data_IF_158256237213
#
_entry.id   IF_158256237213
#
_cell.length_a   1.000
_cell.length_b   1.000
_cell.length_c   1.000
_cell.angle_alpha   90.00
_cell.angle_beta   90.00
_cell.angle_gamma   90.00
#
_symmetry.space_group_name_H-M   'P 1'
#
loop_
_entity.id
_entity.type
_entity.pdbx_description
1 polymer ?
#
# COMPACT_ATOMS: atom_id res chain seq x y z
N UNK A 1 -4.94 33.51 -40.22
CA UNK A 1 -5.64 32.73 -39.81
C UNK A 1 -6.46 33.63 -38.88
N UNK A 2 -7.76 34.12 -38.69
CA UNK A 2 -8.34 34.68 -37.57
C UNK A 2 -9.23 33.90 -36.99
N UNK A 3 -8.40 33.66 -35.83
CA UNK A 3 -8.82 32.51 -34.27
C UNK A 3 -10.45 33.39 -33.98
N UNK A 4 -11.58 33.93 -34.50
CA UNK A 4 -12.72 34.60 -33.87
C UNK A 4 -12.92 33.99 -32.38
N UNK A 5 -12.67 34.73 -31.20
CA UNK A 5 -12.99 34.55 -29.71
C UNK A 5 -14.55 34.21 -29.36
N UNK A 6 -15.23 33.44 -29.04
CA UNK A 6 -16.66 33.45 -28.74
C UNK A 6 -16.63 34.60 -27.27
N UNK A 7 -17.78 35.26 -27.77
CA UNK A 7 -18.29 36.70 -27.05
C UNK A 7 -18.78 35.52 -25.75
N UNK A 8 -18.22 35.87 -24.62
CA UNK A 8 -18.45 35.64 -23.36
C UNK A 8 -17.64 34.37 -22.48
N UNK A 9 -18.02 34.28 -21.33
CA UNK A 9 -17.08 33.08 -20.94
C UNK A 9 -17.04 31.93 -21.21
N UNK A 10 -15.92 31.19 -21.98
CA UNK A 10 -16.13 30.11 -22.28
C UNK A 10 -15.48 28.77 -21.43
N UNK A 11 -15.81 27.27 -21.43
CA UNK A 11 -14.65 26.78 -20.90
C UNK A 11 -15.14 25.42 -21.57
N UNK A 12 -14.02 24.53 -21.84
CA UNK A 12 -13.13 23.92 -22.82
C UNK A 12 -12.36 24.03 -23.61
N UNK A 13 -12.82 22.80 -24.70
CA UNK A 13 -11.77 22.78 -25.87
C UNK A 13 -11.71 24.08 -27.35
N UNK A 14 -10.83 24.10 -27.83
CA UNK A 14 -11.40 25.26 -28.81
C UNK A 14 -9.96 24.75 -29.23
N UNK A 15 -10.05 23.83 -30.76
CA UNK A 15 -8.42 23.94 -31.42
C UNK A 15 -7.51 22.90 -30.43
N UNK A 16 -6.44 23.48 -30.44
CA UNK A 16 -5.18 23.26 -29.68
C UNK A 16 -5.25 24.41 -28.28
N UNK A 17 -6.25 25.17 -28.19
CA UNK A 17 -6.28 25.67 -26.74
C UNK A 17 -7.83 25.03 -25.93
N UNK A 18 -7.05 25.39 -24.70
CA UNK A 18 -8.41 25.68 -23.62
C UNK A 18 -8.44 26.57 -22.76
N UNK A 19 -10.04 27.08 -23.03
CA UNK A 19 -10.50 28.19 -22.15
C UNK A 19 -10.83 27.43 -20.87
N UNK A 20 -10.55 28.23 -20.04
CA UNK A 20 -11.29 28.47 -18.89
C UNK A 20 -10.83 29.51 -17.75
N UNK A 21 -12.33 29.87 -17.20
CA UNK A 21 -12.30 31.29 -15.86
C UNK A 21 -11.43 30.99 -14.56
N UNK A 22 -10.75 31.93 -14.42
CA UNK A 22 -9.72 32.21 -13.25
C UNK A 22 -9.69 33.52 -12.80
N UNK A 23 -10.53 33.95 -11.62
CA UNK A 23 -10.44 34.78 -10.74
C UNK A 23 -11.54 35.78 -12.10
N UNK A 24 -12.51 35.29 -12.35
CA UNK A 24 -13.30 35.99 -13.28
C UNK A 24 -12.73 36.83 -14.45
N UNK A 25 -12.02 36.34 -15.18
CA UNK A 25 -11.07 35.99 -16.01
C UNK A 25 -11.04 35.15 -16.71
N UNK A 26 -11.48 35.42 -18.34
CA UNK A 26 -11.09 34.27 -19.05
C UNK A 26 -9.57 34.23 -19.84
N UNK A 27 -9.52 32.80 -19.72
CA UNK A 27 -8.08 32.65 -19.39
C UNK A 27 -8.26 31.33 -20.79
N UNK A 28 -7.17 31.39 -21.96
CA UNK A 28 -6.83 30.38 -22.52
C UNK A 28 -5.66 30.25 -23.13
N UNK A 29 -5.17 29.12 -22.93
CA UNK A 29 -3.77 28.18 -22.80
C UNK A 29 -3.73 27.46 -23.90
N UNK A 30 -2.46 27.56 -24.19
CA UNK A 30 -2.16 26.27 -26.10
C UNK A 30 -2.55 24.92 -24.73
N UNK A 31 -3.09 23.89 -25.63
CA UNK A 31 -2.97 22.90 -25.23
C UNK A 31 -1.46 22.05 -25.15
N UNK A 32 -0.65 21.68 -24.17
CA UNK A 32 1.01 21.20 -24.80
C UNK A 32 0.51 19.76 -24.80
N UNK A 33 0.79 19.52 -26.28
CA UNK A 33 0.51 18.09 -27.19
C UNK A 33 1.74 17.38 -26.81
N UNK A 34 2.98 17.53 -26.23
CA UNK A 34 4.06 17.11 -25.37
C UNK A 34 4.37 17.57 -23.85
N UNK A 35 3.53 16.65 -23.30
CA UNK A 35 3.62 17.05 -21.61
C UNK A 35 4.82 16.56 -21.30
N UNK A 36 5.49 17.12 -20.34
CA UNK A 36 6.75 16.17 -19.46
C UNK A 36 5.87 14.83 -18.70
N UNK A 37 4.68 15.03 -18.79
CA UNK A 37 4.48 13.31 -17.71
C UNK A 37 2.81 13.34 -18.72
N UNK A 38 2.92 12.57 -19.69
CA UNK A 38 1.60 11.86 -20.61
C UNK A 38 0.49 11.33 -19.63
N UNK A 39 0.51 10.57 -18.68
CA UNK A 39 -0.15 9.84 -17.69
C UNK A 39 -1.02 9.09 -18.69
N UNK A 40 0.12 8.53 -19.72
CA UNK A 40 -0.37 7.35 -20.15
C UNK A 40 -0.91 5.70 -19.70
N UNK A 41 -1.94 5.28 -20.14
CA UNK A 41 -2.13 4.12 -19.33
C UNK A 41 -0.90 3.11 -18.95
N UNK A 42 -0.05 2.63 -19.48
CA UNK A 42 0.45 2.09 -18.91
C UNK A 42 1.52 2.86 -17.87
N UNK A 43 1.71 3.96 -17.89
CA UNK A 43 2.25 4.99 -16.79
C UNK A 43 1.42 4.86 -15.45
N UNK A 44 0.00 5.31 -15.63
CA UNK A 44 -0.81 4.95 -14.80
C UNK A 44 -0.93 3.74 -13.92
N UNK A 45 -1.16 2.43 -14.91
CA UNK A 45 -1.37 1.31 -14.74
C UNK A 45 0.61 0.83 -13.40
N UNK A 46 1.42 1.02 -13.74
CA UNK A 46 2.77 1.28 -13.23
C UNK A 46 2.64 2.20 -11.90
N UNK A 47 1.56 3.15 -11.73
CA UNK A 47 1.61 3.88 -10.86
C UNK A 47 1.02 3.57 -9.17
N UNK A 48 -0.09 2.82 -9.70
CA UNK A 48 -1.55 2.34 -9.43
C UNK A 48 -0.69 1.27 -8.42
N UNK A 49 0.46 0.30 -9.22
CA UNK A 49 0.94 -1.02 -8.48
C UNK A 49 2.15 -0.24 -7.47
N UNK A 50 2.72 0.53 -7.17
CA UNK A 50 3.50 1.13 -6.29
C UNK A 50 2.86 1.15 -5.13
N UNK A 51 1.84 1.93 -4.67
CA UNK A 51 1.26 2.47 -3.93
C UNK A 51 0.99 1.11 -2.57
N UNK A 52 0.84 -0.54 -3.44
CA UNK A 52 0.95 -1.52 -2.20
C UNK A 52 2.14 -1.91 -2.21
N UNK A 53 3.22 -2.23 -3.20
CA UNK A 53 4.83 -2.08 -3.02
C UNK A 53 5.16 -1.54 -1.63
N UNK A 54 4.87 -0.47 -1.84
CA UNK A 54 5.08 0.52 -0.30
C UNK A 54 4.33 0.14 0.60
N UNK A 55 3.24 -0.21 0.71
CA UNK A 55 2.61 -0.48 1.67
C UNK A 55 3.24 -1.37 2.26
N UNK A 56 3.73 -2.95 1.17
CA UNK A 56 4.16 -4.13 1.91
C UNK A 56 5.89 -3.80 2.41
N UNK A 57 6.60 -2.74 2.15
CA UNK A 57 7.55 -2.41 1.88
C UNK A 57 7.56 -2.09 3.59
N UNK A 58 6.58 -1.08 3.98
CA UNK A 58 6.33 -1.02 5.37
C UNK A 58 6.49 -2.26 6.01
N UNK A 59 5.26 -2.97 6.41
CA UNK A 59 5.39 -3.92 6.80
C UNK A 59 6.71 -5.05 7.25
N UNK A 60 7.08 -5.31 5.89
CA UNK A 60 8.28 -5.93 5.67
C UNK A 60 9.94 -5.02 5.76
N UNK A 61 9.52 -4.12 6.32
CA UNK A 61 11.08 -3.03 6.05
C UNK A 61 12.12 -3.18 7.45
N UNK A 62 11.56 -4.50 8.53
CA UNK A 62 12.71 -5.08 9.69
C UNK A 62 13.45 -6.24 9.37
N UNK A 63 12.97 -6.65 8.07
CA UNK A 63 13.59 -7.73 7.10
C UNK A 63 14.41 -7.06 6.62
N UNK A 64 13.81 -6.84 5.40
CA UNK A 64 13.98 -6.31 3.85
C UNK A 64 15.54 -5.45 3.75
N UNK A 65 15.32 -4.80 4.99
CA UNK A 65 16.90 -3.68 4.75
C UNK A 65 18.31 -4.56 5.01
N UNK A 66 18.15 -5.76 5.52
CA UNK A 66 19.49 -6.80 5.34
C UNK A 66 19.24 -7.73 4.55
N UNK A 67 18.40 -7.74 4.11
CA UNK A 67 18.11 -9.09 3.33
C UNK A 67 18.27 -9.30 1.37
N UNK A 68 18.78 -8.30 1.34
CA UNK A 68 19.70 -7.78 -0.06
C UNK A 68 20.97 -7.99 -0.15
N UNK A 69 21.36 -9.15 -0.08
CA UNK A 69 23.53 -9.00 -0.15
C UNK A 69 23.58 -8.59 -1.41
N UNK A 70 22.84 -9.00 -2.66
CA UNK A 70 23.82 -8.87 -3.59
C UNK A 70 23.94 -7.25 -4.37
N UNK A 71 23.09 -6.53 -3.47
CA UNK A 71 22.93 -4.73 -4.11
C UNK A 71 23.91 -4.09 -4.01
N UNK A 72 24.01 -3.34 -6.04
CA UNK A 72 24.80 -2.61 -5.37
C UNK A 72 25.33 -1.13 -4.87
N UNK A 73 26.44 -0.89 -4.82
CA UNK A 73 26.23 0.47 -3.46
C UNK A 73 25.62 1.97 -3.73
N UNK A 74 25.01 1.59 -5.02
CA UNK A 74 24.09 3.33 -5.00
C UNK A 74 22.67 2.72 -4.45
N UNK A 75 22.57 1.44 -4.47
CA UNK A 75 21.03 1.23 -4.55
C UNK A 75 20.84 0.96 -2.66
N UNK A 76 20.16 1.01 -2.32
CA UNK A 76 19.13 1.06 -1.18
C UNK A 76 18.57 -0.44 -1.60
N UNK A 77 18.28 -0.90 -0.38
CA UNK A 77 17.57 -2.39 0.03
C UNK A 77 16.38 -1.95 0.01
N UNK A 78 15.37 -0.61 -0.51
CA UNK A 78 14.54 -0.28 -0.97
C UNK A 78 13.95 -0.35 -2.30
N UNK A 79 15.27 0.43 -2.58
CA UNK A 79 15.50 0.61 -3.85
C UNK A 79 15.44 -1.06 -4.62
N UNK A 80 16.08 -2.07 -4.26
CA UNK A 80 16.33 -3.02 -4.68
C UNK A 80 14.67 -3.92 -4.51
N UNK A 81 14.02 -3.95 -3.35
CA UNK A 81 12.52 -4.34 -3.10
C UNK A 81 11.42 -3.78 -4.33
N UNK A 82 11.53 -2.63 -4.31
CA UNK A 82 10.82 -1.98 -5.17
C UNK A 82 11.03 -2.03 -6.51
N UNK A 83 12.15 -1.94 -7.42
CA UNK A 83 12.64 -2.68 -8.39
C UNK A 83 11.77 -3.70 -8.93
N UNK A 84 12.23 -5.14 -7.91
CA UNK A 84 11.92 -6.66 -7.99
C UNK A 84 10.60 -6.67 -7.58
N UNK A 85 9.86 -6.07 -7.04
CA UNK A 85 8.26 -6.51 -6.86
C UNK A 85 7.82 -5.26 -7.80
N UNK A 86 8.18 -4.48 -8.48
CA UNK A 86 7.29 -3.46 -9.46
C UNK A 86 7.31 -4.10 -10.59
N UNK A 87 8.34 -5.08 -11.21
CA UNK A 87 7.89 -6.06 -12.55
C UNK A 87 7.03 -7.28 -12.05
N UNK A 88 7.25 -7.88 -10.94
CA UNK A 88 6.70 -9.36 -10.36
C UNK A 88 5.15 -9.17 -9.70
N UNK A 89 4.57 -8.56 -9.84
CA UNK A 89 3.49 -8.00 -8.85
C UNK A 89 2.45 -7.33 -9.31
N UNK A 90 1.23 -7.82 -9.89
CA UNK A 90 -0.01 -7.40 -10.29
C UNK A 90 -1.10 -7.10 -9.12
N UNK A 91 -0.85 -5.65 -8.44
CA UNK A 91 -1.81 -5.88 -7.57
C UNK A 91 -1.91 -3.75 -7.69
N UNK A 92 -3.25 -3.79 -8.14
CA UNK A 92 -3.47 -2.03 -8.02
C UNK A 92 -4.31 -1.25 -7.15
N UNK A 93 -4.03 -0.42 -6.50
CA UNK A 93 -4.44 0.14 -5.72
C UNK A 93 -5.31 1.45 -6.40
N UNK A 94 -6.66 1.64 -5.79
CA UNK A 94 -7.07 3.11 -6.39
C UNK A 94 -6.63 3.69 -5.33
N UNK A 95 -7.10 5.26 -5.59
CA UNK A 95 -6.63 6.40 -4.89
C UNK A 95 -7.17 6.53 -3.70
N UNK A 96 -7.86 6.43 -3.48
CA UNK A 96 -8.42 5.94 -2.14
C UNK A 96 -8.04 5.03 -0.50
N UNK A 97 -7.74 4.11 -1.78
CA UNK A 97 -7.13 2.71 -1.11
C UNK A 97 -5.50 2.98 -0.75
N UNK A 98 -5.17 3.65 -1.83
CA UNK A 98 -3.91 4.20 -1.54
C UNK A 98 -3.21 5.42 -0.03
N UNK A 99 -4.49 6.23 -0.75
CA UNK A 99 -4.07 7.37 1.01
C UNK A 99 -5.24 6.15 2.32
N UNK A 100 -5.32 5.75 2.02
CA UNK A 100 -5.80 4.55 3.41
C UNK A 100 -4.57 4.02 3.94
N UNK A 101 -3.52 3.83 3.12
CA UNK A 101 -2.23 2.84 2.84
C UNK A 101 -2.53 0.93 3.21
N UNK A 102 -3.69 1.04 2.60
CA UNK A 102 -4.32 -0.56 1.79
C UNK A 102 -3.32 -0.99 1.36
N UNK A 103 -3.19 -2.73 1.88
CA UNK A 103 -1.82 -3.65 1.55
C UNK A 103 -2.97 -4.74 1.38
N UNK A 104 -2.58 -5.19 -0.07
CA UNK A 104 -2.77 -6.46 -0.86
C UNK A 104 -1.73 -7.38 -0.52
N UNK A 105 -1.62 -8.34 0.21
CA UNK A 105 -0.67 -9.47 0.36
C UNK A 105 -0.05 -10.26 -1.04
N UNK A 106 0.70 -10.47 -1.71
CA UNK A 106 1.38 -10.81 -2.79
C UNK A 106 2.49 -11.56 -2.78
N UNK A 107 2.74 -12.00 -3.66
CA UNK A 107 4.55 -12.67 -3.71
C UNK A 107 5.03 -12.28 -3.75
N UNK A 108 5.64 -11.59 -2.82
CA UNK A 108 6.53 -10.07 -2.61
C UNK A 108 8.15 -11.10 -2.91
N UNK A 109 9.22 -10.51 -3.79
CA UNK A 109 10.32 -10.85 -3.45
C UNK A 109 11.07 -10.07 -2.41
N UNK A 110 11.35 -10.60 -1.36
CA UNK A 110 12.03 -10.49 0.30
C UNK A 110 13.48 -10.36 0.43
N UNK A 111 14.17 -10.96 -0.45
CA UNK A 111 15.80 -11.15 -0.36
C UNK A 111 16.53 -11.75 -1.93
N UNK A 112 17.83 -11.37 -2.08
CA UNK A 112 18.51 -11.69 -2.93
C UNK A 112 20.05 -11.86 -2.21
N UNK A 113 20.64 -13.20 -2.95
CA UNK A 113 21.37 -13.49 -2.43
C UNK A 113 22.00 -14.64 -2.86
N UNK A 114 23.03 -15.08 -2.61
CA UNK A 114 23.60 -15.64 -3.34
C UNK A 114 23.81 -17.88 -2.00
N UNK A 115 23.34 -17.94 -1.31
CA UNK A 115 22.67 -19.51 -0.85
C UNK A 115 21.51 -19.64 -1.79
N UNK A 116 21.58 -20.87 -1.47
CA UNK A 116 20.48 -21.78 -2.37
C UNK A 116 18.98 -21.69 -2.26
N UNK A 117 18.15 -21.35 -2.89
CA UNK A 117 16.51 -20.81 -2.87
C UNK A 117 16.28 -22.15 -1.85
N UNK A 118 14.85 -21.64 -0.63
CA UNK A 118 14.05 -22.36 -0.42
C UNK A 118 12.65 -22.48 -1.46
N UNK A 119 12.47 -23.15 -2.05
CA UNK A 119 11.54 -23.63 -3.35
C UNK A 119 10.06 -23.96 -2.52
N UNK A 120 9.37 -22.94 -3.06
CA UNK A 120 7.18 -23.49 -2.26
C UNK A 120 6.98 -23.54 -3.23
N UNK A 121 6.21 -24.67 -2.92
CA UNK A 121 5.35 -25.13 -3.91
C UNK A 121 3.66 -25.66 -3.54
N UNK A 122 2.71 -25.27 -3.89
CA UNK A 122 1.28 -25.50 -3.33
C UNK A 122 1.29 -26.74 -4.09
N UNK A 123 0.64 -27.48 -2.31
CA UNK A 123 0.25 -29.24 -2.69
C UNK A 123 -1.32 -29.25 -1.97
N UNK A 124 -1.98 -29.05 -2.80
CA UNK A 124 -3.90 -29.11 -2.29
C UNK A 124 -3.60 -28.17 -1.24
N UNK A 125 -4.07 -28.02 0.07
CA UNK A 125 -4.60 -26.83 0.35
C UNK A 125 -3.25 -26.46 1.66
N UNK A 126 -1.99 -27.01 1.22
CA UNK A 126 -0.48 -26.57 2.00
C UNK A 126 0.07 -26.16 1.31
N UNK A 127 1.25 -25.33 2.06
CA UNK A 127 2.34 -25.16 1.10
C UNK A 127 3.65 -26.12 1.19
N UNK A 128 4.42 -26.64 0.29
CA UNK A 128 5.35 -27.83 0.96
C UNK A 128 6.84 -27.09 0.12
N UNK A 129 7.68 -27.04 1.03
CA UNK A 129 9.23 -26.26 0.31
C UNK A 129 9.92 -27.47 0.26
N UNK A 130 11.07 -27.20 -0.46
CA UNK A 130 12.46 -27.70 -0.68
C UNK A 130 13.08 -27.90 0.35
N UNK A 131 12.84 -27.79 1.61
CA UNK A 131 13.12 -28.14 2.74
C UNK A 131 13.32 -29.80 3.31
N UNK A 132 13.82 -30.41 3.41
CA UNK A 132 13.69 -31.80 3.35
C UNK A 132 14.03 -32.16 4.70
N UNK A 133 12.96 -33.21 5.15
CA UNK A 133 13.29 -34.17 6.81
C UNK A 133 12.79 -35.55 6.14
N UNK A 134 13.43 -36.49 7.42
CA UNK A 134 13.38 -37.80 7.25
C UNK A 134 12.23 -38.45 7.03
N UNK A 135 11.76 -38.85 6.46
CA UNK A 135 10.67 -39.80 6.28
C UNK A 135 9.98 -40.57 7.50
N UNK A 136 8.70 -39.71 7.80
CA UNK A 136 8.08 -40.44 9.34
C UNK A 136 8.58 -39.69 10.01
N UNK A 137 9.27 -38.59 10.06
CA UNK A 137 9.36 -37.67 10.51
C UNK A 137 8.51 -37.02 11.17
N UNK A 138 7.70 -36.63 12.55
CA UNK A 138 7.12 -35.70 13.05
C UNK A 138 7.46 -34.71 14.03
N UNK A 139 7.08 -33.73 14.30
CA UNK A 139 7.63 -33.09 15.22
C UNK A 139 6.14 -32.62 16.48
N UNK A 140 6.45 -32.74 17.19
CA UNK A 140 5.60 -32.46 17.92
C UNK A 140 5.71 -31.50 19.23
N UNK A 141 5.09 -31.38 20.52
CA UNK A 141 5.55 -30.46 21.71
C UNK A 141 7.45 -31.28 22.63
N UNK A 142 6.89 -32.29 22.12
CA UNK A 142 8.15 -32.33 23.03
C UNK A 142 9.59 -32.51 22.09
N UNK A 143 9.37 -32.87 20.75
CA UNK A 143 10.50 -32.54 19.66
C UNK A 143 11.38 -31.16 20.10
N UNK A 144 12.53 -31.41 20.36
CA UNK A 144 13.73 -30.24 20.58
C UNK A 144 14.20 -29.58 19.00
N UNK A 145 14.36 -27.96 19.60
CA UNK A 145 15.22 -27.48 17.86
C UNK A 145 16.57 -28.46 17.23
N UNK A 146 17.07 -29.17 18.88
CA UNK A 146 18.33 -30.06 18.36
C UNK A 146 18.12 -30.77 17.29
N UNK A 147 17.30 -31.52 17.51
CA UNK A 147 16.53 -32.77 16.77
C UNK A 147 15.97 -32.23 15.88
N UNK A 148 14.99 -31.31 15.62
CA UNK A 148 15.05 -30.24 14.12
C UNK A 148 16.00 -29.90 13.40
N UNK A 149 17.23 -29.53 14.14
CA UNK A 149 18.28 -29.00 13.23
C UNK A 149 19.12 -30.17 12.71
N UNK A 150 19.18 -31.15 13.53
CA UNK A 150 20.12 -32.24 13.38
C UNK A 150 19.67 -33.07 11.80
N UNK A 151 17.84 -33.41 12.04
CA UNK A 151 17.33 -34.05 10.84
C UNK A 151 17.58 -32.56 9.50
N UNK A 152 17.63 -31.90 9.26
CA UNK A 152 17.40 -30.53 8.59
C UNK A 152 19.07 -30.24 8.11
N UNK A 153 20.07 -30.32 8.76
CA UNK A 153 21.17 -30.36 8.32
C UNK A 153 21.63 -32.11 7.94
N UNK A 154 21.00 -33.24 8.58
CA UNK A 154 21.39 -34.32 7.79
C UNK A 154 20.70 -34.46 6.50
N UNK A 155 19.73 -33.49 6.08
CA UNK A 155 18.73 -34.12 5.02
C UNK A 155 19.71 -33.18 4.22
N UNK A 156 19.68 -31.92 4.51
CA UNK A 156 20.18 -31.02 3.60
C UNK A 156 21.13 -30.45 2.85
N UNK A 157 22.26 -30.89 2.05
CA UNK A 157 23.67 -30.77 2.17
C UNK A 157 24.10 -28.96 2.05
N UNK A 158 23.27 -28.18 1.50
CA UNK A 158 23.14 -26.40 1.79
C UNK A 158 23.30 -26.06 3.17
N UNK A 159 22.53 -27.02 3.74
CA UNK A 159 22.25 -26.38 5.12
C UNK A 159 23.46 -26.70 6.14
N UNK A 160 23.76 -25.52 7.28
CA UNK A 160 25.02 -26.57 8.42
C UNK A 160 24.43 -25.26 9.46
N UNK A 161 24.95 -26.13 10.76
CA UNK A 161 24.98 -25.76 12.07
C UNK A 161 25.54 -24.78 11.93
N UNK A 162 24.54 -23.38 12.61
CA UNK A 162 24.95 -22.00 12.97
C UNK A 162 23.98 -21.09 11.56
N UNK A 163 23.07 -21.82 10.78
CA UNK A 163 22.63 -20.97 9.71
C UNK A 163 21.26 -20.72 10.10
N UNK A 164 21.10 -19.38 10.22
CA UNK A 164 19.77 -19.49 10.44
C UNK A 164 18.46 -19.74 9.39
N UNK A 165 17.07 -20.19 9.67
CA UNK A 165 16.29 -20.06 8.92
C UNK A 165 14.56 -18.85 9.69
N UNK A 166 14.80 -18.13 8.70
CA UNK A 166 13.52 -17.20 8.77
C UNK A 166 12.48 -17.19 8.47
N UNK A 167 11.15 -17.40 8.82
CA UNK A 167 10.25 -17.87 8.57
C UNK A 167 9.24 -16.34 8.37
N UNK A 168 9.00 -15.84 6.92
CA UNK A 168 7.86 -14.33 7.28
C UNK A 168 6.77 -15.05 6.72
N UNK A 169 6.14 -15.11 7.65
CA UNK A 169 4.22 -14.97 7.37
C UNK A 169 3.67 -13.24 7.45
N UNK A 170 3.09 -13.27 6.34
CA UNK A 170 2.40 -11.95 5.80
C UNK A 170 0.87 -12.19 5.90
N UNK A 171 0.40 -12.19 6.98
CA UNK A 171 -1.25 -12.23 7.00
C UNK A 171 -2.24 -11.12 6.28
N UNK A 172 -2.96 -11.52 5.77
CA UNK A 172 -3.96 -11.01 4.96
C UNK A 172 -4.84 -10.37 6.05
N UNK A 173 -5.21 -9.19 6.37
CA UNK A 173 -6.49 -8.71 7.55
C UNK A 173 -7.45 -8.42 6.39
N UNK A 174 -8.61 -8.36 7.02
CA UNK A 174 -9.96 -8.01 6.81
C UNK A 174 -10.77 -7.51 7.81
N UNK A 175 -10.64 -6.54 7.90
CA UNK A 175 -11.69 -6.08 9.03
C UNK A 175 -13.08 -5.95 8.69
N UNK A 176 -14.40 -5.71 9.53
CA UNK A 176 -15.28 -6.39 9.43
C UNK A 176 -16.13 -5.04 8.79
N UNK A 177 -16.99 -5.58 7.66
CA UNK A 177 -17.86 -4.15 7.47
C UNK A 177 -18.64 -3.43 8.12
N UNK A 178 -19.08 -3.77 9.77
CA UNK A 178 -19.33 -3.05 10.42
C UNK A 178 -18.76 -1.47 10.85
N UNK A 179 -17.79 -1.80 10.12
CA UNK A 179 -16.83 -0.45 10.93
C UNK A 179 -16.74 0.48 9.37
N UNK A 180 -17.26 0.40 8.53
CA UNK A 180 -17.69 1.39 7.36
C UNK A 180 -16.15 1.92 6.18
N UNK A 181 -14.93 1.65 7.10
CA UNK A 181 -14.05 2.59 6.52
C UNK A 181 -12.67 1.15 6.20
N UNK A 182 -12.60 0.47 6.62
CA UNK A 182 -11.31 -0.66 7.17
C UNK A 182 -10.93 -0.83 6.16
N UNK A 183 -10.17 -0.42 5.37
CA UNK A 183 -8.70 -0.96 3.53
C UNK A 183 -8.40 -2.25 4.23
N UNK A 184 -8.27 -3.50 3.68
CA UNK A 184 -7.56 -4.53 3.37
C UNK A 184 -5.96 -3.72 3.97
N UNK A 185 -5.56 -4.87 4.86
CA UNK A 185 -3.99 -4.23 5.03
C UNK A 185 -3.42 -5.65 5.93
N UNK A 186 -1.52 -5.94 5.40
CA UNK A 186 -1.03 -6.75 5.83
C UNK A 186 -0.29 -6.63 7.59
N UNK A 187 -0.10 -7.59 8.07
CA UNK A 187 0.55 -8.15 9.11
C UNK A 187 1.53 -8.84 8.99
N UNK A 188 2.67 -8.43 9.89
CA UNK A 188 4.00 -9.63 9.30
C UNK A 188 4.14 -10.45 10.91
N UNK A 189 4.01 -11.49 10.72
CA UNK A 189 4.44 -12.54 11.65
C UNK A 189 6.16 -13.20 11.05
N UNK A 190 7.00 -12.66 12.21
CA UNK A 190 8.67 -13.12 11.68
C UNK A 190 8.92 -13.92 12.92
N UNK A 191 9.48 -15.34 12.55
CA UNK A 191 9.47 -16.20 13.23
C UNK A 191 10.82 -16.67 12.50
N UNK A 192 12.30 -16.95 13.53
CA UNK A 192 13.72 -17.16 13.29
C UNK A 192 14.11 -18.44 14.07
N UNK A 193 15.08 -19.20 13.75
CA UNK A 193 15.59 -20.11 14.61
C UNK A 193 17.11 -20.05 14.04
N UNK A 194 17.94 -20.30 14.65
CA UNK A 194 19.47 -21.04 14.25
C UNK A 194 19.44 -22.66 14.46
N UNK A 195 20.05 -23.04 13.24
CA UNK A 195 20.18 -24.31 13.38
C UNK A 195 21.24 -24.55 14.57
N UNK A 196 21.07 -25.74 15.36
CA UNK A 196 21.83 -25.69 16.65
C UNK A 196 21.58 -27.18 17.48
N UNK A 197 22.57 -28.16 16.93
CA UNK A 197 22.09 -29.52 17.67
C UNK A 197 22.44 -29.81 19.07
N UNK A 198 22.24 -29.06 20.02
CA UNK A 198 22.97 -29.39 21.39
C UNK A 198 21.36 -29.01 21.94
N UNK A 199 20.54 -27.95 21.34
CA UNK A 199 19.57 -27.20 21.64
C UNK A 199 18.44 -27.73 22.63
N UNK A 200 18.22 -28.32 23.88
CA UNK A 200 16.58 -28.83 24.75
C UNK A 200 15.92 -27.66 24.47
N UNK A 201 15.66 -26.60 23.25
CA UNK A 201 14.29 -25.66 23.57
C UNK A 201 13.37 -26.78 22.71
N UNK A 202 11.98 -26.62 23.37
CA UNK A 202 11.41 -27.51 22.99
C UNK A 202 10.81 -26.67 21.11
N UNK A 203 11.04 -26.98 20.05
CA UNK A 203 10.94 -26.18 19.11
C UNK A 203 9.52 -25.30 18.44
N UNK A 204 8.21 -25.43 19.00
CA UNK A 204 7.17 -24.84 18.90
C UNK A 204 6.99 -23.91 19.62
N UNK A 205 7.66 -23.82 20.81
CA UNK A 205 7.87 -22.39 21.61
C UNK A 205 8.54 -21.26 20.52
N UNK A 206 9.21 -21.66 19.71
CA UNK A 206 10.26 -20.95 18.51
C UNK A 206 9.67 -20.19 17.46
N UNK A 207 8.33 -21.21 16.88
CA UNK A 207 7.42 -21.63 15.25
C UNK A 207 6.56 -21.84 15.90
N UNK A 208 5.62 -21.06 15.27
CA UNK A 208 4.08 -21.71 14.84
C UNK A 208 4.22 -22.96 14.34
N UNK A 209 3.63 -23.98 14.97
CA UNK A 209 3.20 -25.59 14.39
C UNK A 209 2.48 -25.24 12.44
N UNK A 210 1.81 -24.59 12.87
CA UNK A 210 0.98 -24.16 11.46
C UNK A 210 1.97 -23.83 10.50
N UNK A 211 2.88 -23.39 10.62
CA UNK A 211 3.95 -22.70 9.43
C UNK A 211 5.24 -23.80 9.05
N UNK A 212 5.20 -24.75 10.44
CA UNK A 212 6.37 -25.45 10.15
C UNK A 212 5.96 -27.16 10.39
N UNK A 213 5.63 -27.96 9.87
CA UNK A 213 5.48 -29.43 10.08
C UNK A 213 5.91 -30.08 8.94
N UNK A 214 6.59 -31.21 9.43
CA UNK A 214 6.40 -32.55 8.32
C UNK A 214 5.45 -32.93 7.72
N UNK A 215 5.83 -32.72 6.45
CA UNK A 215 4.88 -33.53 5.34
C UNK A 215 5.54 -34.36 4.50
N UNK A 216 5.26 -35.30 4.51
CA UNK A 216 5.50 -36.27 2.86
C UNK A 216 7.11 -36.25 3.26
N UNK A 217 8.14 -35.90 4.36
CA UNK A 217 9.47 -35.90 3.90
C UNK A 217 10.11 -34.15 3.35
N UNK A 218 8.91 -33.51 3.95
CA UNK A 218 9.60 -31.84 3.36
C UNK A 218 9.08 -31.41 4.59
N UNK A 219 9.49 -29.94 4.89
CA UNK A 219 8.53 -28.99 5.83
C UNK A 219 7.54 -28.16 4.73
N UNK A 220 6.49 -28.35 5.34
CA UNK A 220 5.15 -27.57 4.89
C UNK A 220 4.35 -27.16 6.00
N UNK A 221 3.34 -26.00 5.52
CA UNK A 221 2.39 -25.75 6.32
C UNK A 221 1.11 -26.53 6.67
N UNK A 222 0.36 -26.50 7.44
CA UNK A 222 -0.49 -27.15 7.75
C UNK A 222 -1.85 -26.27 6.34
N UNK A 223 -2.87 -27.08 6.51
CA UNK A 223 -4.04 -26.58 5.97
C UNK A 223 -4.51 -25.52 6.01
N UNK A 224 -4.98 -24.87 7.14
CA UNK A 224 -5.43 -24.11 8.35
C UNK A 224 -4.61 -22.97 8.57
N UNK A 225 -3.85 -22.27 7.79
CA UNK A 225 -2.95 -21.33 8.44
C UNK A 225 -3.67 -20.14 7.96
N UNK A 226 -5.03 -19.76 7.40
CA UNK A 226 -5.63 -19.08 7.12
C UNK A 226 -4.56 -18.08 5.82
N UNK A 227 -5.51 -16.80 5.36
CA UNK A 227 -4.81 -15.90 4.25
C UNK A 227 -3.74 -15.11 4.53
N UNK A 228 -2.64 -15.32 3.76
CA UNK A 228 -1.64 -14.36 3.42
C UNK A 228 -0.81 -14.83 2.52
N UNK A 229 1.00 -14.98 2.66
CA UNK A 229 1.97 -15.33 2.17
C UNK A 229 2.46 -16.01 3.34
N UNK A 230 3.84 -16.79 2.76
CA UNK A 230 4.76 -17.19 3.35
C UNK A 230 5.87 -17.55 3.02
N UNK A 231 7.25 -17.15 3.57
CA UNK A 231 8.09 -17.13 2.61
C UNK A 231 9.35 -18.22 3.76
N UNK A 232 10.10 -18.18 3.52
CA UNK A 232 11.20 -18.95 4.23
C UNK A 232 12.83 -18.83 3.98
N UNK A 233 13.31 -18.26 4.50
CA UNK A 233 14.60 -17.49 3.90
C UNK A 233 15.87 -17.78 4.80
N UNK A 234 16.71 -18.53 4.18
CA UNK A 234 17.93 -19.54 5.06
C UNK A 234 18.84 -18.18 4.93
N UNK A 235 19.63 -17.84 5.80
CA UNK A 235 21.11 -17.03 5.99
C UNK A 235 22.05 -17.27 6.46
N UNK A 236 23.27 -16.89 6.91
CA UNK A 236 24.47 -17.67 7.07
C UNK A 236 25.46 -16.06 7.05
N UNK A 237 25.74 -16.29 8.43
CA UNK A 237 26.38 -15.07 9.08
C UNK A 237 28.10 -15.85 8.77
N UNK A 238 28.78 -15.31 8.24
CA UNK A 238 30.13 -15.42 7.85
C UNK A 238 30.73 -14.11 8.82
N UNK A 239 32.34 -14.49 8.60
CA UNK A 239 33.41 -13.08 9.19
C UNK A 239 32.72 -11.62 8.51
N UNK A 240 32.63 -11.90 7.07
CA UNK A 240 32.76 -10.53 6.53
C UNK A 240 30.94 -10.02 5.96
N UNK A 241 30.24 -11.04 6.48
CA UNK A 241 28.94 -10.31 5.98
C UNK A 241 27.80 -11.37 6.04
N UNK A 242 26.52 -11.45 6.09
CA UNK A 242 25.65 -12.34 6.34
C UNK A 242 25.14 -12.80 4.81
N UNK A 243 25.11 -13.97 4.28
CA UNK A 243 24.37 -14.38 3.42
C UNK A 243 23.60 -14.82 3.18
N UNK A 244 22.64 -14.62 2.14
CA UNK A 244 21.36 -14.88 2.25
C UNK A 244 20.80 -15.72 0.67
N UNK A 245 19.61 -16.26 1.29
CA UNK A 245 19.22 -16.95 -0.49
C UNK A 245 18.51 -15.83 -0.69
N UNK A 246 18.27 -16.14 -1.72
CA UNK A 246 17.12 -15.59 -3.09
C UNK A 246 15.92 -16.33 -2.55
N UNK A 247 14.76 -15.09 -1.64
CA UNK A 247 13.13 -15.37 -1.61
C UNK A 247 12.00 -14.24 -1.72
N UNK A 248 11.33 -15.44 -2.46
CA UNK A 248 10.06 -14.64 -2.42
C UNK A 248 9.02 -15.06 -1.62
N UNK A 249 7.33 -14.38 -1.27
CA UNK A 249 7.12 -15.15 -0.71
C UNK A 249 6.24 -15.75 -1.00
N UNK A 250 5.38 -17.06 -1.35
CA UNK A 250 4.24 -18.07 -2.07
C UNK A 250 3.15 -17.90 -1.15
N UNK A 251 2.27 -17.79 -2.09
CA UNK A 251 0.48 -17.17 -1.63
C UNK A 251 0.09 -18.34 -0.52
N UNK A 252 -0.59 -18.25 0.58
CA UNK A 252 -1.20 -19.54 0.80
C UNK A 252 -2.26 -19.64 0.11
N UNK A 253 -2.85 -21.21 0.43
CA UNK A 253 -4.05 -21.36 -0.44
C UNK A 253 -5.19 -21.05 0.28
N UNK A 254 -6.41 -20.41 -0.83
CA UNK A 254 -6.83 -19.65 -0.05
C UNK A 254 -7.21 -17.96 0.00
N UNK A 255 -6.18 -17.76 -0.60
CA UNK A 255 -5.43 -16.27 -0.38
C UNK A 255 -5.92 -15.41 -1.62
N UNK A 256 -7.38 -14.79 -2.29
CA UNK A 256 -8.06 -14.95 -3.08
C UNK A 256 -8.20 -13.25 -3.64
N UNK A 257 -7.96 -12.65 -2.55
CA UNK A 257 -8.03 -10.88 -2.49
C UNK A 257 -7.08 -10.20 -3.69
N UNK A 258 -5.80 -11.03 -3.70
CA UNK A 258 -4.50 -10.26 -4.87
C UNK A 258 -4.90 -11.20 -5.77
N UNK A 259 -5.87 -12.03 -6.42
CA UNK A 259 -6.33 -12.42 -7.52
C UNK A 259 -7.32 -11.01 -8.03
N UNK A 260 -8.26 -10.38 -7.52
CA UNK A 260 -9.57 -9.26 -7.56
C UNK A 260 -8.71 -8.26 -7.75
N UNK A 261 -7.68 -8.14 -7.23
CA UNK A 261 -6.71 -6.63 -7.36
C UNK A 261 -5.35 -6.45 -8.26
N UNK A 262 -5.18 -7.73 -8.54
CA UNK A 262 -4.37 -8.04 -9.94
C UNK A 262 -5.36 -7.80 -10.99
N UNK A 263 -6.50 -7.99 -11.73
CA UNK A 263 -7.55 -7.73 -12.48
C UNK A 263 -7.06 -6.87 -13.25
N UNK A 264 -7.59 -6.56 -14.54
CA UNK A 264 -7.71 -5.41 -15.38
C UNK A 264 -8.37 -4.92 -15.17
N UNK A 265 -9.54 -5.19 -14.70
CA UNK A 265 -10.99 -4.39 -14.57
C UNK A 265 -10.62 -3.48 -13.42
N UNK A 266 -9.55 -3.91 -12.34
CA UNK A 266 -9.08 -3.49 -10.75
C UNK A 266 -7.78 -2.34 -11.43
N UNK A 267 -6.95 -2.77 -12.21
CA UNK A 267 -6.13 -2.01 -13.05
C UNK A 267 -6.97 -0.38 -13.34
N UNK A 268 -8.02 -1.08 -14.41
CA UNK A 268 -8.36 0.25 -14.86
C UNK A 268 -9.81 1.20 -14.10
N UNK A 269 -10.07 0.88 -13.04
CA UNK A 269 -10.59 1.18 -12.10
C UNK A 269 -9.51 2.41 -11.19
N UNK A 270 -8.56 1.65 -10.98
CA UNK A 270 -7.31 2.41 -9.92
C UNK A 270 -6.79 3.63 -10.85
N UNK A 271 -6.69 3.33 -12.74
CA UNK A 271 -6.27 4.06 -13.26
C UNK A 271 -7.10 5.45 -13.25
N UNK A 272 -8.57 5.25 -13.53
CA UNK A 272 -9.45 6.29 -13.57
C UNK A 272 -9.70 6.75 -12.00
N UNK A 273 -9.18 6.76 -10.91
CA UNK A 273 -9.15 7.00 -9.77
C UNK A 273 -8.25 8.10 -9.86
N UNK A 274 -7.17 8.05 -10.32
CA UNK A 274 -6.30 9.09 -10.34
C UNK A 274 -5.90 10.14 -11.52
N UNK A 275 -6.54 9.77 -12.09
CA UNK A 275 -6.96 10.92 -13.57
C UNK A 275 -7.87 11.98 -12.88
N UNK A 276 -7.35 13.32 -13.09
CA UNK A 276 -8.00 14.29 -12.80
C UNK A 276 -9.24 14.36 -13.35
N UNK A 277 -10.60 14.49 -13.12
CA UNK A 277 -11.55 14.70 -13.61
C UNK A 277 -11.53 16.25 -14.49
N UNK A 278 -11.10 16.37 -15.91
CA UNK A 278 -11.75 17.48 -16.82
C UNK A 278 -12.81 16.68 -17.07
N UNK A 279 -14.42 17.23 -16.50
CA UNK A 279 -15.27 17.09 -16.71
C UNK A 279 -14.89 17.71 -18.19
N UNK A 280 -15.21 16.23 -19.70
CA UNK A 280 -15.22 16.57 -20.77
C UNK A 280 -16.91 17.21 -20.57
N UNK A 281 -17.13 18.46 -20.70
CA UNK A 281 -17.90 18.91 -20.21
C UNK A 281 -18.75 19.28 -21.62
N UNK A 282 -19.82 18.45 -22.01
CA UNK A 282 -20.31 19.43 -23.19
C UNK A 282 -20.69 20.69 -23.09
N UNK A 283 -20.30 21.58 -24.29
CA UNK A 283 -20.29 23.05 -24.74
C UNK A 283 -21.82 23.29 -23.65
N UNK A 284 -21.82 23.72 -22.71
CA UNK A 284 -22.77 24.63 -22.01
C UNK A 284 -22.30 26.16 -22.28
N UNK A 285 -22.59 26.44 -23.03
CA UNK A 285 -22.61 28.15 -23.27
C UNK A 285 -23.59 28.87 -22.29
N UNK A 286 -22.95 29.68 -21.10
CA UNK A 286 -24.19 30.30 -20.18
C UNK A 286 -24.65 31.32 -21.46
N UNK A 287 -25.86 31.09 -22.18
CA UNK A 287 -26.44 31.92 -22.85
C UNK A 287 -27.20 30.78 -23.63
N UNK A 288 -28.68 30.18 -23.24
CA UNK A 288 -29.85 29.24 -23.11
C UNK A 288 -30.31 29.23 -25.20
N UNK A 289 -29.04 28.80 -25.69
CA UNK A 289 -28.78 28.58 -27.34
C UNK A 289 -28.39 27.56 -27.21
N UNK A 290 -28.63 26.35 -27.71
CA UNK A 290 -27.83 25.53 -28.46
C UNK A 290 -27.73 25.55 -30.38
N UNK A 291 -26.40 26.13 -30.13
CA UNK A 291 -26.15 25.80 -31.47
C UNK A 291 -25.73 24.72 -32.23
N UNK A 292 -26.53 24.30 -33.36
CA UNK A 292 -26.51 23.19 -34.01
C UNK A 292 -25.77 23.79 -34.85
N UNK A 293 -24.06 23.40 -35.01
CA UNK A 293 -23.26 23.25 -36.00
C UNK A 293 -24.01 22.65 -37.29
N UNK A 294 -24.67 22.81 -38.64
CA UNK A 294 -24.59 22.26 -39.68
C UNK A 294 -24.20 23.42 -40.46
N UNK A 295 -23.28 22.77 -41.93
CA UNK A 295 -22.57 23.42 -42.84
C UNK A 295 -22.53 24.77 -43.08
N UNK A 296 -21.63 25.98 -43.12
CA UNK A 296 -21.16 27.12 -43.76
C UNK A 296 -22.51 27.78 -44.10
N UNK A 297 -23.25 28.09 -42.99
CA UNK A 297 -23.79 29.86 -43.35
C UNK A 297 -24.55 30.02 -41.80
N UNK A 298 -24.20 31.21 -41.41
CA UNK A 298 -25.13 31.65 -40.22
C UNK A 298 -26.34 32.68 -41.07
N UNK A 299 -27.56 32.48 -41.06
CA UNK A 299 -28.61 33.27 -41.15
C UNK A 299 -29.55 33.42 -39.70
N UNK A 300 -29.84 34.15 -39.18
CA UNK A 300 -30.60 34.65 -38.19
C UNK A 300 -31.46 35.38 -38.30
N UNK A 301 -32.66 34.32 -38.50
CA UNK A 301 -33.99 34.84 -37.91
C UNK A 301 -34.56 34.78 -37.09
N UNK A 302 -35.66 36.00 -36.57
CA UNK A 302 -36.08 36.21 -35.38
C UNK A 302 -37.49 35.89 -35.27
N UNK A 303 -37.96 34.81 -35.35
CA UNK A 303 -39.59 34.92 -34.55
C UNK A 303 -39.86 34.40 -33.00
N UNK A 304 -40.36 35.44 -32.39
CA UNK A 304 -41.78 34.92 -31.47
C UNK A 304 -41.72 36.14 -30.45
N UNK A 305 -43.01 36.46 -30.91
CA UNK A 305 -43.35 37.48 -29.72
C UNK A 305 -45.01 37.05 -29.64
N UNK A 306 -45.60 35.59 -28.65
CA UNK A 306 -46.52 35.46 -28.08
C UNK A 306 -46.89 34.90 -26.98
N UNK A 307 -46.94 36.11 -25.88
CA UNK A 307 -48.30 35.81 -24.62
C UNK A 307 -47.94 34.61 -23.77
N UNK A 308 -48.58 35.61 -22.07
CA UNK A 308 -49.23 35.84 -21.48
C UNK A 308 -48.86 35.58 -20.27
N UNK A 309 -48.78 37.20 -19.70
CA UNK A 309 -49.09 37.06 -18.15
C UNK A 309 -50.68 37.40 -17.21
N UNK A 310 -50.82 36.75 -16.25
CA UNK A 310 -51.74 36.41 -15.52
C UNK A 310 -50.97 36.65 -13.65
N UNK A 311 -51.24 37.65 -13.32
CA UNK A 311 -52.11 38.12 -12.03
C UNK A 311 -52.11 37.72 -10.97
N UNK A 312 -51.10 38.50 -10.18
CA UNK A 312 -51.18 38.80 -9.05
C UNK A 312 -51.83 38.58 -7.32
N UNK A 313 -51.43 38.70 -6.50
CA UNK A 313 -52.24 38.74 -5.35
C UNK A 313 -51.34 38.85 -4.07
N UNK A 314 -51.16 40.44 -3.58
CA UNK A 314 -50.48 40.89 -2.72
C UNK A 314 -50.66 40.15 -1.19
N UNK A 315 -49.27 40.28 -0.46
CA UNK A 315 -48.75 40.97 0.68
C UNK A 315 -49.63 41.36 1.64
N UNK A 316 -49.41 41.21 3.12
CA UNK A 316 -49.50 41.95 4.32
C UNK A 316 -48.77 41.54 5.62
N UNK A 317 -47.89 42.09 6.02
CA UNK A 317 -46.31 41.98 6.73
C UNK A 317 -46.69 42.02 8.36
N UNK A 318 -45.27 41.85 8.87
CA UNK A 318 -44.76 41.80 10.12
C UNK A 318 -44.50 41.15 11.62
N UNK A 319 -43.36 40.96 12.10
CA UNK A 319 -43.21 41.10 13.45
C UNK A 319 -42.60 39.90 14.07
N UNK A 320 -41.29 40.13 14.46
CA UNK A 320 -40.84 39.33 15.84
C UNK A 320 -41.30 39.88 16.60
N UNK A 321 -41.26 38.75 17.94
CA UNK A 321 -39.78 38.89 18.92
C UNK A 321 -39.84 37.53 19.60
N UNK A 322 -38.60 37.22 20.40
CA UNK A 322 -38.17 36.40 21.27
C UNK A 322 -38.78 36.12 22.50
N UNK A 323 -38.26 34.95 23.12
CA UNK A 323 -38.37 34.19 24.36
C UNK A 323 -38.28 32.65 24.69
N UNK A 324 -37.05 32.14 25.08
CA UNK A 324 -36.71 32.33 26.09
C UNK A 324 -37.60 30.79 26.93
N UNK A 325 -37.26 29.66 27.15
CA UNK A 325 -37.31 28.64 28.54
C UNK A 325 -37.72 27.22 27.86
N UNK A 326 -37.02 26.04 28.78
CA UNK A 326 -35.85 26.02 30.14
C UNK A 326 -35.22 24.69 29.36
N UNK A 327 -33.98 24.05 30.01
CA UNK A 327 -33.61 23.75 31.33
C UNK A 327 -33.74 22.84 31.19
N UNK A 328 -32.74 21.57 31.72
CA UNK A 328 -32.88 20.49 32.48
C UNK A 328 -31.07 20.53 32.19
N UNK A 329 -30.71 20.70 33.54
CA UNK A 329 -29.52 20.40 34.20
C UNK A 329 -29.24 18.66 34.49
N UNK A 330 -28.08 18.20 34.63
CA UNK A 330 -27.31 18.61 35.53
C UNK A 330 -26.02 17.75 35.43
N UNK A 331 -24.73 18.08 35.72
CA UNK A 331 -24.00 17.40 36.29
C UNK A 331 -22.89 16.79 35.94
N UNK A 332 -21.46 16.29 35.51
CA UNK A 332 -20.35 17.32 35.75
C UNK A 332 -18.78 16.91 35.77
N UNK A 333 -18.01 17.13 35.71
CA UNK A 333 -16.93 17.08 36.12
C UNK A 333 -15.49 17.52 35.23
N UNK A 334 -14.90 18.68 35.45
CA UNK A 334 -14.03 19.31 34.67
C UNK A 334 -12.59 18.74 34.70
N UNK A 335 -11.74 18.24 34.06
CA UNK A 335 -10.35 17.89 34.32
C UNK A 335 -9.61 18.68 32.89
N UNK A 336 -9.27 19.77 34.03
CA UNK A 336 -7.81 20.40 33.19
C UNK A 336 -6.95 19.82 32.20
N UNK A 337 -6.63 20.25 30.91
CA UNK A 337 -5.70 19.81 30.21
C UNK A 337 -4.91 20.47 30.51
N UNK A 338 -3.62 19.84 30.70
CA UNK A 338 -2.23 20.03 30.77
C UNK A 338 -1.77 20.05 29.62
N UNK A 339 -0.77 20.99 29.69
CA UNK A 339 -0.07 20.50 28.14
C UNK A 339 0.59 19.77 28.48
N UNK A 340 1.28 18.14 27.35
CA UNK A 340 1.53 17.29 27.60
C UNK A 340 3.10 18.28 26.76
N UNK A 341 3.03 18.37 26.13
CA UNK A 341 4.02 18.36 24.83
C UNK A 341 5.20 19.78 25.47
N UNK A 342 5.13 20.51 26.38
CA UNK A 342 6.29 21.33 26.79
C UNK A 342 7.44 20.69 27.85
N UNK A 343 6.68 19.59 28.36
CA UNK A 343 7.13 18.50 29.20
C UNK A 343 8.04 17.67 28.66
N UNK A 344 7.66 17.11 27.33
CA UNK A 344 8.56 16.51 26.37
C UNK A 344 9.60 16.93 25.96
N UNK A 345 9.38 18.14 25.53
CA UNK A 345 10.46 19.05 25.26
C UNK A 345 11.64 19.65 25.63
N UNK A 346 11.11 19.97 26.95
CA UNK A 346 12.36 19.92 28.53
C UNK A 346 13.26 18.88 28.82
N UNK A 347 12.67 17.52 27.94
CA UNK A 347 12.79 16.09 28.98
C UNK A 347 14.06 16.17 27.48
N UNK A 348 13.71 15.89 26.30
CA UNK A 348 14.59 15.80 24.83
C UNK A 348 15.69 17.10 24.60
N UNK A 349 15.47 18.24 25.42
CA UNK A 349 16.91 19.50 25.43
C UNK A 349 17.81 19.16 26.27
N UNK A 350 17.16 18.23 27.86
CA UNK A 350 18.35 18.17 28.60
C UNK A 350 18.91 16.99 28.10
N UNK A 351 18.77 15.90 27.68
CA UNK A 351 18.88 14.70 26.94
C UNK A 351 20.40 15.18 26.37
N UNK A 352 20.03 16.31 25.17
CA UNK A 352 20.79 16.78 24.19
C UNK A 352 22.10 17.35 24.69
N UNK A 353 21.89 18.49 25.78
CA UNK A 353 22.96 18.92 26.66
C UNK A 353 23.85 17.96 26.85
N UNK A 354 23.22 17.16 27.92
CA UNK A 354 24.16 15.57 28.59
C UNK A 354 25.24 15.07 27.34
N UNK A 355 24.36 15.04 26.22
CA UNK A 355 25.10 14.16 25.54
C UNK A 355 26.41 14.92 24.64
N UNK A 356 25.92 16.70 24.62
CA UNK A 356 27.12 17.22 24.64
C UNK A 356 28.54 17.71 25.35
N UNK A 357 27.57 17.71 26.91
CA UNK A 357 28.89 18.06 27.48
C UNK A 357 29.60 16.58 27.87
N UNK A 358 29.50 15.30 27.81
CA UNK A 358 30.56 14.13 27.29
C UNK A 358 30.83 13.71 26.58
N UNK A 359 30.98 14.74 25.41
CA UNK A 359 31.07 14.58 24.18
C UNK A 359 32.93 15.66 24.26
N UNK A 360 32.61 16.50 25.23
CA UNK A 360 33.27 17.38 25.82
C UNK A 360 34.86 16.66 26.21
N UNK A 361 34.35 16.00 27.28
CA UNK A 361 34.82 15.02 28.08
C UNK A 361 35.85 14.35 27.66
N UNK A 362 35.48 13.52 26.63
CA UNK A 362 36.05 12.71 26.10
C UNK A 362 36.91 12.98 24.46
N UNK A 363 37.17 14.59 24.34
CA UNK A 363 37.98 14.86 23.62
C UNK A 363 39.02 16.27 24.17
N UNK A 364 40.02 15.59 24.32
CA UNK A 364 41.39 16.37 24.04
C UNK A 364 42.54 15.53 24.13
N UNK A 365 43.63 15.34 23.64
CA UNK A 365 44.61 14.71 22.66
C UNK A 365 45.51 14.05 23.97
#
# INVERSE_FOLDING_TARGET
>A
MITTFPIGYYRGRIENMVGYVRCGRQVFRSINDRPFNPQTDMQMRQRTKLSNILSAYRTLSSFVRESYQTRPPSLTAYNMFVKNNLRATDVFLDKREALAKACIVAEFNVSEGTLPPIETKASGDRLVTSLRLPVGFSIDETTTLGEVSSRLVGCNASLRYGDRISILYMVQVRPSEEFGLCMPHAQLKLYEFVLEGDSRIPFYTLMDERLFRAVDGHVGTDEQVGEGAVGYVHSRKTKRCTEYSTQSLALLPGTVLCRTYGSLRKSDKAAASYEKRVERGKLKGESGRELKVEKGKLKVESEELKRDKATVGKVVPMGRPNATRGVGEAVGRGIVKKPLKVEQARMLARTLQEKKENRKIRGTP
#
